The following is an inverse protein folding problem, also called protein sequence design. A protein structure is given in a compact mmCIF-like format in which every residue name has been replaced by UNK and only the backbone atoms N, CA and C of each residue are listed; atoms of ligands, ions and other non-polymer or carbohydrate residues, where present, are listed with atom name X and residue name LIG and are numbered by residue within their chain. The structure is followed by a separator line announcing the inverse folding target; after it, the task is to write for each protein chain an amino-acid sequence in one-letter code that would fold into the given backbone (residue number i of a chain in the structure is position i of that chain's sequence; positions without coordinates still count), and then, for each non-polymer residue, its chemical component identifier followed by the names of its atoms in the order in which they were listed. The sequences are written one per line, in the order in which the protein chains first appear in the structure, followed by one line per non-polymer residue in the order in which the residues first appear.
data_IF_094009965232
#
_entry.id   IF_094009965232
#
_cell.length_a   1.000
_cell.length_b   1.000
_cell.length_c   1.000
_cell.angle_alpha   90.00
_cell.angle_beta   90.00
_cell.angle_gamma   90.00
#
_symmetry.space_group_name_H-M   'P 1'
#
loop_
_entity.id
_entity.type
_entity.pdbx_description
1 polymer ?
#
# COMPACT_ATOMS: atom_id res chain seq x y z
N UNK A 1 0.14 18.44 -25.84
CA UNK A 1 1.16 18.53 -25.72
C UNK A 1 1.78 18.00 -24.36
N UNK A 2 1.32 18.70 -23.01
CA UNK A 2 1.29 18.40 -21.34
C UNK A 2 1.85 17.08 -21.71
N UNK A 3 0.78 16.12 -21.69
CA UNK A 3 0.86 14.95 -21.37
C UNK A 3 2.33 13.69 -22.24
N UNK A 4 2.71 14.28 -23.33
CA UNK A 4 3.86 14.14 -23.78
C UNK A 4 4.70 14.35 -23.20
N UNK A 5 4.68 15.82 -22.62
CA UNK A 5 6.44 16.03 -22.32
C UNK A 5 6.43 15.68 -20.48
N UNK A 6 5.32 15.52 -19.73
CA UNK A 6 4.92 14.69 -18.52
C UNK A 6 5.59 12.88 -18.65
N UNK A 7 4.96 12.24 -19.64
CA UNK A 7 5.49 10.78 -20.16
C UNK A 7 6.90 10.94 -20.86
N UNK A 8 7.41 11.72 -20.58
CA UNK A 8 8.84 12.09 -21.21
C UNK A 8 9.32 12.48 -19.88
N UNK A 9 9.13 12.29 -18.91
CA UNK A 9 9.71 12.64 -17.37
C UNK A 9 9.63 14.08 -16.91
N UNK A 10 8.88 14.98 -17.95
CA UNK A 10 9.13 16.64 -17.96
C UNK A 10 8.39 16.94 -16.52
N UNK A 11 8.93 17.81 -15.58
CA UNK A 11 7.60 18.29 -14.96
C UNK A 11 7.18 19.65 -15.22
N UNK A 12 5.96 19.39 -15.25
CA UNK A 12 5.19 21.07 -15.65
C UNK A 12 4.25 21.44 -14.36
N UNK A 13 4.87 21.33 -12.96
CA UNK A 13 4.16 21.53 -11.65
C UNK A 13 4.71 23.28 -11.86
N UNK A 14 5.83 23.96 -12.25
CA UNK A 14 6.41 25.04 -11.95
C UNK A 14 5.20 26.07 -13.62
N UNK A 15 5.17 25.02 -14.38
CA UNK A 15 3.80 25.95 -15.56
C UNK A 15 2.60 25.96 -15.20
N UNK A 16 2.12 24.60 -14.32
CA UNK A 16 0.89 24.68 -13.99
C UNK A 16 0.53 25.41 -12.17
N UNK A 17 1.40 24.99 -11.52
CA UNK A 17 0.87 25.78 -10.07
C UNK A 17 0.73 26.91 -10.01
N UNK A 18 1.05 28.01 -10.36
CA UNK A 18 1.11 29.20 -10.73
C UNK A 18 -0.23 29.87 -10.70
N UNK A 19 -0.89 29.09 -11.48
CA UNK A 19 -2.43 29.58 -12.33
C UNK A 19 -3.24 28.55 -11.45
N UNK A 20 -4.23 28.66 -10.31
CA UNK A 20 -5.51 28.36 -9.72
C UNK A 20 -6.46 28.22 -10.68
N UNK A 21 -6.68 28.74 -12.18
CA UNK A 21 -7.35 28.87 -13.02
C UNK A 21 -7.45 27.09 -13.58
N UNK A 22 -5.70 26.91 -14.24
CA UNK A 22 -5.43 26.33 -14.88
C UNK A 22 -5.64 25.14 -14.45
N UNK A 23 -5.60 24.86 -12.84
CA UNK A 23 -5.65 23.68 -12.09
C UNK A 23 -6.86 22.98 -11.77
N UNK A 24 -7.71 24.66 -11.68
CA UNK A 24 -9.25 24.04 -11.42
C UNK A 24 -9.90 23.89 -12.67
N UNK A 25 -9.94 24.03 -13.44
CA UNK A 25 -9.99 23.38 -15.23
C UNK A 25 -9.83 22.13 -15.25
N UNK A 26 -8.51 21.57 -15.00
CA UNK A 26 -8.39 20.44 -14.95
C UNK A 26 -9.30 19.73 -13.63
N UNK A 27 -9.23 19.89 -12.49
CA UNK A 27 -10.47 19.31 -11.96
C UNK A 27 -11.45 19.11 -12.47
N UNK A 28 -12.47 20.41 -12.71
CA UNK A 28 -13.67 20.54 -13.54
C UNK A 28 -13.85 19.57 -14.54
N UNK A 29 -12.76 19.39 -14.98
CA UNK A 29 -12.58 18.64 -16.77
C UNK A 29 -12.19 16.80 -15.97
N UNK A 30 -12.34 16.46 -15.15
CA UNK A 30 -12.85 15.28 -14.09
C UNK A 30 -13.56 14.46 -13.86
N UNK A 31 -14.65 15.74 -13.88
CA UNK A 31 -15.98 15.62 -13.12
C UNK A 31 -17.07 15.36 -14.24
N UNK A 32 -16.59 15.20 -15.32
CA UNK A 32 -17.39 14.75 -16.67
C UNK A 32 -18.54 15.40 -17.27
N UNK A 33 -18.38 16.58 -16.65
CA UNK A 33 -19.77 17.79 -17.19
C UNK A 33 -20.03 17.84 -18.32
N UNK A 34 -19.47 17.24 -19.15
CA UNK A 34 -19.13 17.45 -20.82
C UNK A 34 -18.84 16.05 -22.07
N UNK A 35 -20.55 15.79 -22.34
CA UNK A 35 -20.33 15.38 -23.60
C UNK A 35 -20.29 13.38 -23.44
N UNK A 36 -20.79 12.77 -24.40
CA UNK A 36 -20.58 11.40 -23.88
C UNK A 36 -19.42 10.52 -23.99
N UNK A 37 -18.68 10.84 -25.68
CA UNK A 37 -17.68 10.01 -25.93
C UNK A 37 -16.07 10.41 -25.92
N UNK A 38 -15.87 11.88 -26.23
CA UNK A 38 -14.92 12.66 -26.15
C UNK A 38 -14.57 13.16 -24.47
N UNK A 39 -15.14 12.78 -23.69
CA UNK A 39 -15.28 13.07 -22.15
C UNK A 39 -14.04 12.38 -21.86
N UNK A 40 -14.16 10.83 -22.39
CA UNK A 40 -13.35 9.90 -20.99
C UNK A 40 -11.65 9.96 -21.63
N UNK A 41 -11.36 10.43 -22.90
CA UNK A 41 -9.30 10.31 -23.03
C UNK A 41 -9.23 12.21 -22.46
N UNK A 42 -10.44 13.45 -22.50
CA UNK A 42 -10.20 14.11 -21.84
C UNK A 42 -9.99 14.28 -20.52
N UNK A 43 -10.83 13.23 -19.65
CA UNK A 43 -10.79 12.62 -18.20
C UNK A 43 -9.53 12.34 -17.92
N UNK A 44 -9.49 11.16 -18.66
CA UNK A 44 -8.45 10.31 -18.74
C UNK A 44 -6.78 10.89 -18.52
N UNK A 45 -6.71 11.71 -19.79
CA UNK A 45 -5.45 13.18 -20.13
C UNK A 45 -5.39 14.25 -18.62
N UNK A 46 -6.61 14.77 -18.42
CA UNK A 46 -6.83 15.71 -17.13
C UNK A 46 -6.40 14.88 -15.94
N UNK A 47 -6.62 13.59 -15.36
CA UNK A 47 -6.67 12.78 -14.23
C UNK A 47 -4.90 12.51 -14.27
N UNK A 48 -4.33 12.22 -15.51
CA UNK A 48 -3.12 11.63 -15.37
C UNK A 48 -2.18 13.35 -15.14
N UNK A 49 -2.53 14.65 -16.03
CA UNK A 49 -2.18 15.39 -15.17
C UNK A 49 -2.18 16.05 -14.06
N UNK A 50 -3.54 16.06 -13.30
CA UNK A 50 -3.76 16.02 -12.17
C UNK A 50 -2.64 15.33 -10.91
N UNK A 51 -2.66 13.65 -11.53
CA UNK A 51 -1.53 12.97 -10.80
C UNK A 51 -0.04 13.52 -10.17
N UNK A 52 0.36 13.79 -11.26
CA UNK A 52 1.50 15.02 -11.28
C UNK A 52 1.51 16.17 -10.72
N UNK A 53 0.38 16.71 -10.00
CA UNK A 53 0.24 18.04 -9.11
C UNK A 53 -0.06 17.79 -7.92
N UNK A 54 -1.24 16.71 -7.97
CA UNK A 54 -1.62 16.23 -6.67
C UNK A 54 -0.84 16.40 -5.05
N UNK A 55 0.46 16.15 -5.35
CA UNK A 55 1.09 16.21 -4.58
C UNK A 55 1.59 17.40 -3.21
N UNK A 56 1.04 18.77 -4.45
CA UNK A 56 1.29 20.10 -3.83
C UNK A 56 0.23 20.91 -3.75
N UNK A 57 -1.18 19.87 -4.26
CA UNK A 57 -2.41 20.45 -4.14
C UNK A 57 -3.01 20.67 -2.69
N UNK A 58 -3.55 21.39 -2.11
CA UNK A 58 -4.38 21.84 -1.20
C UNK A 58 -5.88 21.65 -1.09
N UNK A 59 -6.79 20.54 -1.36
CA UNK A 59 -7.88 20.79 -1.10
C UNK A 59 -9.17 21.65 -0.96
N UNK A 60 -8.84 22.75 0.17
CA UNK A 60 -9.39 23.65 0.91
C UNK A 60 -9.18 24.73 -0.42
N UNK A 61 -8.63 24.67 -1.50
CA UNK A 61 -7.98 25.91 -2.36
C UNK A 61 -8.81 25.69 -3.39
N UNK A 62 -9.80 24.07 -3.60
CA UNK A 62 -10.34 24.09 -4.98
C UNK A 62 -11.91 23.08 -4.18
N UNK A 63 -13.02 23.81 -3.87
CA UNK A 63 -13.87 23.45 -4.19
C UNK A 63 -14.24 22.51 -5.00
N UNK A 64 -15.08 21.46 -4.51
CA UNK A 64 -15.96 19.80 -4.86
C UNK A 64 -14.65 19.54 -5.87
N UNK A 65 -13.14 19.47 -5.85
CA UNK A 65 -12.15 18.44 -5.83
C UNK A 65 -12.11 17.31 -5.97
N UNK A 66 -13.16 16.63 -4.56
CA UNK A 66 -12.64 15.35 -3.96
C UNK A 66 -14.27 14.91 -4.85
N UNK A 67 -15.27 15.63 -5.21
CA UNK A 67 -16.46 15.04 -5.53
C UNK A 67 -16.18 14.72 -7.52
N UNK A 68 -15.13 15.62 -7.77
CA UNK A 68 -14.72 15.36 -9.52
C UNK A 68 -13.55 13.72 -9.34
N UNK A 69 -13.14 13.86 -8.49
CA UNK A 69 -12.07 12.79 -8.53
C UNK A 69 -13.05 11.99 -7.87
N UNK A 70 -14.18 11.89 -6.91
CA UNK A 70 -14.85 10.46 -7.33
C UNK A 70 -15.75 10.08 -7.94
N UNK A 71 -15.95 10.88 -9.06
CA UNK A 71 -16.57 10.80 -10.29
C UNK A 71 -15.70 9.33 -10.78
N UNK A 72 -14.48 9.84 -10.37
CA UNK A 72 -13.31 8.48 -11.32
C UNK A 72 -13.31 7.44 -10.78
N UNK A 73 -13.41 6.92 -9.86
CA UNK A 73 -14.32 5.88 -9.02
C UNK A 73 -15.55 5.66 -9.20
N UNK A 74 -16.35 6.36 -9.99
CA UNK A 74 -17.53 5.75 -10.15
C UNK A 74 -17.66 5.19 -11.96
N UNK A 75 -16.85 4.06 -12.05
CA UNK A 75 -17.32 3.69 -13.31
C UNK A 75 -18.76 2.21 -12.74
N UNK A 76 -19.73 3.03 -13.06
CA UNK A 76 -21.84 2.20 -12.98
C UNK A 76 -21.02 0.61 -12.44
N UNK A 77 -20.92 0.22 -13.69
CA UNK A 77 -20.44 -0.99 -13.81
C UNK A 77 -19.64 -1.96 -12.36
N UNK A 78 -18.21 -1.02 -12.11
CA UNK A 78 -17.55 -1.42 -11.22
C UNK A 78 -17.73 -1.40 -9.79
N UNK A 79 -18.35 -0.02 -9.24
CA UNK A 79 -19.23 0.03 -8.00
C UNK A 79 -20.52 -0.67 -7.71
N UNK A 80 -21.24 -1.59 -8.91
CA UNK A 80 -21.96 -2.39 -8.45
C UNK A 80 -21.62 -3.57 -8.64
N UNK A 81 -20.36 -4.09 -8.86
CA UNK A 81 -19.70 -5.14 -9.03
C UNK A 81 -19.18 -5.45 -7.36
N UNK A 82 -18.23 -4.66 -7.06
CA UNK A 82 -17.96 -4.44 -5.28
C UNK A 82 -19.04 -4.54 -4.53
N UNK A 83 -19.86 -3.50 -4.54
CA UNK A 83 -21.17 -3.16 -3.52
C UNK A 83 -21.92 -4.37 -3.70
N UNK A 84 -22.16 -4.91 -4.68
CA UNK A 84 -23.39 -6.22 -4.87
C UNK A 84 -22.54 -7.68 -4.49
N UNK A 85 -21.46 -7.99 -4.10
CA UNK A 85 -20.66 -8.57 -3.58
C UNK A 85 -20.83 -8.35 -1.86
N UNK A 86 -21.14 -7.67 -1.30
CA UNK A 86 -20.96 -6.90 0.46
C UNK A 86 -22.54 -7.72 0.96
N UNK A 87 -23.62 -7.95 0.19
CA UNK A 87 -24.73 -8.34 0.36
C UNK A 87 -24.99 -9.58 0.05
N UNK A 88 -25.18 -10.61 1.57
CA UNK A 88 -25.57 -11.75 1.46
C UNK A 88 -24.37 -12.76 2.01
N UNK A 89 -25.21 -13.03 3.47
CA UNK A 89 -25.15 -14.46 3.96
C UNK A 89 -25.31 -15.39 3.01
N UNK A 90 -24.60 -16.73 2.96
CA UNK A 90 -24.45 -17.72 1.55
C UNK A 90 -25.49 -18.77 2.28
N UNK A 91 -26.94 -19.01 1.59
CA UNK A 91 -27.42 -19.85 1.43
C UNK A 91 -26.48 -20.57 0.48
N UNK A 92 -26.64 -22.11 0.86
CA UNK A 92 -25.72 -22.51 -0.27
C UNK A 92 -26.52 -22.97 -1.65
N UNK A 93 -25.60 -22.96 -2.54
CA UNK A 93 -26.08 -23.13 -4.01
C UNK A 93 -26.80 -22.50 -4.77
N UNK A 94 -26.72 -21.12 -4.62
CA UNK A 94 -26.94 -20.51 -5.84
C UNK A 94 -25.67 -19.92 -6.77
N UNK A 95 -25.65 -19.96 -8.28
CA UNK A 95 -25.13 -19.95 -8.93
C UNK A 95 -24.68 -18.24 -8.93
N UNK A 96 -23.77 -18.19 -9.16
CA UNK A 96 -23.43 -16.23 -9.03
C UNK A 96 -24.26 -15.46 -10.86
N UNK A 97 -24.44 -14.53 -10.37
CA UNK A 97 -25.72 -14.00 -11.28
C UNK A 97 -25.42 -13.47 -12.16
N UNK A 98 -25.95 -13.79 -13.25
CA UNK A 98 -25.82 -13.82 -15.39
C UNK A 98 -24.47 -12.51 -15.57
N UNK A 99 -25.03 -11.28 -15.09
CA UNK A 99 -23.76 -10.51 -15.02
C UNK A 99 -22.73 -10.60 -14.51
N UNK A 100 -22.54 -11.37 -13.71
CA UNK A 100 -21.12 -11.90 -12.82
C UNK A 100 -19.92 -12.71 -14.21
N UNK A 101 -21.32 -13.74 -13.97
CA UNK A 101 -20.37 -14.69 -15.17
C UNK A 101 -20.03 -13.63 -16.17
N UNK A 102 -20.70 -13.29 -17.19
CA UNK A 102 -20.44 -12.77 -18.59
C UNK A 102 -19.46 -11.20 -18.27
N UNK A 103 -19.22 -10.89 -17.04
CA UNK A 103 -18.20 -9.99 -16.83
C UNK A 103 -16.94 -10.92 -16.63
N UNK A 104 -16.83 -11.89 -15.83
CA UNK A 104 -15.59 -12.44 -15.76
C UNK A 104 -15.12 -13.26 -17.33
N UNK A 105 -15.96 -13.76 -17.81
CA UNK A 105 -16.02 -14.20 -18.95
C UNK A 105 -15.33 -13.63 -20.10
N UNK A 106 -15.88 -11.97 -19.81
CA UNK A 106 -15.61 -10.73 -20.63
C UNK A 106 -13.85 -10.44 -20.27
N UNK A 107 -13.45 -10.31 -19.22
CA UNK A 107 -12.12 -10.48 -18.84
C UNK A 107 -11.16 -11.17 -19.18
N UNK A 108 -11.83 -12.43 -19.03
CA UNK A 108 -10.54 -13.65 -19.09
C UNK A 108 -11.19 -13.97 -20.91
N UNK A 109 -11.50 -13.32 -21.38
CA UNK A 109 -11.02 -13.65 -23.01
C UNK A 109 -10.03 -12.28 -23.27
N UNK A 110 -10.41 -11.43 -23.07
CA UNK A 110 -8.86 -10.19 -22.81
C UNK A 110 -7.53 -10.96 -22.35
N UNK A 111 -7.27 -10.85 -21.25
CA UNK A 111 -6.67 -11.45 -20.59
C UNK A 111 -5.61 -12.96 -21.79
N UNK A 112 -6.73 -13.85 -22.23
CA UNK A 112 -6.14 -15.01 -22.71
C UNK A 112 -5.67 -14.30 -24.58
N UNK A 113 -6.30 -13.28 -24.67
CA UNK A 113 -5.61 -12.16 -25.95
C UNK A 113 -4.81 -11.46 -25.71
N UNK A 114 -4.35 -11.26 -24.65
CA UNK A 114 -3.08 -10.23 -24.65
C UNK A 114 -2.13 -11.87 -24.55
N UNK A 115 -2.53 -12.76 -23.50
CA UNK A 115 -1.15 -13.89 -23.48
C UNK A 115 -0.73 -14.38 -25.12
N UNK A 116 -1.39 -14.37 -25.10
CA UNK A 116 -1.54 -15.02 -27.11
C UNK A 116 -0.55 -13.82 -27.63
N UNK A 117 -0.84 -12.80 -27.49
CA UNK A 117 -0.41 -11.59 -27.77
C UNK A 117 1.57 -11.78 -27.94
N UNK A 118 1.68 -11.72 -26.28
CA UNK A 118 2.71 -12.04 -25.52
C UNK A 118 3.44 -13.21 -26.23
N UNK A 119 3.20 -14.59 -26.04
CA UNK A 119 3.50 -15.87 -26.98
C UNK A 119 3.81 -15.38 -28.86
N UNK A 120 2.52 -14.79 -29.14
CA UNK A 120 3.80 -14.45 -30.52
C UNK A 120 4.16 -13.76 -30.90
N UNK A 121 4.66 -12.66 -29.79
CA UNK A 121 5.97 -11.88 -30.10
C UNK A 121 7.08 -12.79 -29.36
N UNK A 122 6.97 -13.77 -29.16
CA UNK A 122 8.44 -14.36 -28.23
C UNK A 122 9.00 -15.07 -29.74
N UNK A 123 7.58 -16.15 -30.36
CA UNK A 123 7.82 -16.65 -31.66
C UNK A 123 8.57 -16.01 -32.56
N UNK A 124 8.66 -14.86 -32.85
CA UNK A 124 9.29 -13.80 -34.06
C UNK A 124 10.57 -13.44 -33.87
N UNK A 125 11.15 -13.82 -33.18
CA UNK A 125 12.45 -13.36 -32.22
C UNK A 125 13.65 -14.30 -32.69
N UNK A 126 13.08 -14.97 -33.35
CA UNK A 126 14.01 -16.42 -34.04
C UNK A 126 14.50 -16.98 -35.58
N UNK A 127 14.40 -15.98 -36.49
CA UNK A 127 14.60 -16.22 -38.00
C UNK A 127 14.88 -14.50 -38.34
N UNK A 128 16.08 -14.35 -38.60
CA UNK A 128 16.67 -13.11 -39.71
C UNK A 128 16.66 -13.63 -40.72
N UNK A 129 16.72 -13.20 -41.32
CA UNK A 129 17.52 -11.89 -41.82
C UNK A 129 16.95 -11.35 -43.92
N UNK A 130 17.38 -10.10 -44.32
CA UNK A 130 16.80 -9.27 -45.23
C UNK A 130 16.22 -8.17 -45.64
N UNK A 131 16.64 -7.61 -45.37
CA UNK A 131 16.59 -5.94 -46.55
C UNK A 131 15.25 -4.89 -46.94
N UNK A 132 15.73 -4.10 -46.30
CA UNK A 132 14.92 -2.44 -46.85
C UNK A 132 13.72 -1.80 -46.44
N UNK A 133 14.19 -0.67 -45.87
CA UNK A 133 13.46 0.57 -45.74
C UNK A 133 11.94 0.55 -46.02
N UNK A 134 10.90 0.83 -45.42
CA UNK A 134 9.83 1.94 -45.89
C UNK A 134 9.64 2.34 -44.12
N UNK A 135 9.52 3.21 -44.44
CA UNK A 135 9.41 4.66 -43.42
C UNK A 135 7.58 4.36 -42.96
N UNK A 136 7.34 3.96 -41.82
CA UNK A 136 5.65 3.80 -41.59
C UNK A 136 5.47 4.58 -40.37
N UNK A 137 4.93 5.90 -39.92
CA UNK A 137 4.66 6.32 -39.43
C UNK A 137 3.05 5.79 -38.39
N UNK A 138 3.55 4.66 -37.50
CA UNK A 138 2.24 3.95 -37.09
C UNK A 138 1.78 4.80 -35.83
N UNK A 139 1.12 5.37 -35.85
CA UNK A 139 0.46 5.55 -34.88
C UNK A 139 -0.20 4.09 -34.14
N UNK A 140 0.05 3.56 -32.93
CA UNK A 140 -0.24 2.07 -32.42
C UNK A 140 -1.52 2.54 -31.65
N UNK A 141 -2.67 2.52 -32.21
CA UNK A 141 -4.10 2.38 -31.73
C UNK A 141 -3.61 0.90 -30.80
N UNK A 142 -3.24 1.32 -29.70
CA UNK A 142 -3.33 0.21 -28.56
C UNK A 142 -4.79 0.06 -27.95
N UNK A 143 -5.37 -1.49 -29.10
CA UNK A 143 -6.34 -2.01 -27.75
C UNK A 143 -7.49 -2.18 -26.95
N UNK A 144 -8.33 -1.84 -27.34
CA UNK A 144 -10.07 -1.67 -26.80
C UNK A 144 -10.05 -2.88 -25.96
N UNK A 145 -9.93 -2.40 -24.20
CA UNK A 145 -10.18 -3.08 -23.47
C UNK A 145 -10.00 -2.81 -21.82
N UNK A 146 -9.03 -1.94 -22.27
CA UNK A 146 -8.44 -1.91 -20.64
C UNK A 146 -9.07 -0.24 -19.64
N UNK A 147 -9.85 0.22 -20.57
CA UNK A 147 -10.37 1.90 -19.81
C UNK A 147 -10.69 2.04 -18.70
N UNK A 148 -11.47 1.26 -18.57
CA UNK A 148 -12.44 1.47 -17.21
C UNK A 148 -11.58 1.15 -16.19
N UNK A 149 -10.84 0.50 -15.90
CA UNK A 149 -10.04 0.73 -14.46
C UNK A 149 -8.47 1.32 -14.63
N UNK A 150 -8.63 2.56 -15.89
CA UNK A 150 -7.57 3.39 -15.81
C UNK A 150 -8.10 4.20 -15.19
N UNK A 151 -9.28 5.16 -15.50
CA UNK A 151 -10.19 6.23 -14.52
C UNK A 151 -9.94 6.12 -13.02
N UNK A 152 -10.12 5.00 -13.21
CA UNK A 152 -10.63 4.37 -11.20
C UNK A 152 -8.79 4.18 -11.10
N UNK A 153 -8.16 4.03 -11.47
CA UNK A 153 -6.07 3.97 -10.80
C UNK A 153 -5.76 4.98 -11.24
N UNK A 154 -5.98 6.28 -12.12
CA UNK A 154 -6.10 7.80 -12.21
C UNK A 154 -6.53 8.13 -10.69
N UNK A 155 -7.53 8.28 -10.56
CA UNK A 155 -8.60 8.52 -9.19
C UNK A 155 -8.14 7.79 -7.84
N UNK A 156 -7.31 6.92 -7.74
CA UNK A 156 -6.94 6.25 -6.59
C UNK A 156 -5.83 6.68 -6.44
N UNK A 157 -4.77 7.06 -7.57
CA UNK A 157 -3.28 7.67 -7.65
C UNK A 157 -3.46 9.24 -7.27
N UNK A 158 -4.67 10.08 -7.82
CA UNK A 158 -4.45 11.46 -7.31
C UNK A 158 -4.74 11.86 -5.82
N UNK A 159 -5.65 10.47 -5.27
CA UNK A 159 -5.78 10.63 -3.63
C UNK A 159 -4.76 10.15 -3.15
N UNK A 160 -4.17 8.75 -3.14
CA UNK A 160 -2.92 8.71 -2.52
C UNK A 160 -1.77 10.05 -2.38
N UNK A 161 -1.32 10.78 -3.68
CA UNK A 161 -0.90 11.84 -3.38
C UNK A 161 -1.33 13.17 -2.78
N UNK A 162 -2.71 13.08 -2.63
CA UNK A 162 -3.10 14.37 -1.91
C UNK A 162 -3.38 13.83 -0.39
N UNK A 163 -3.60 12.68 -0.15
CA UNK A 163 -3.67 12.10 1.28
C UNK A 163 -1.69 11.86 1.89
N UNK A 164 -0.99 12.57 1.28
CA UNK A 164 0.45 13.14 1.75
C UNK A 164 0.66 14.20 2.35
N UNK A 165 -0.22 14.84 2.27
CA UNK A 165 -0.86 16.16 3.21
C UNK A 165 -1.81 15.78 4.15
N UNK A 166 -1.77 15.92 5.45
CA UNK A 166 -2.85 16.12 6.58
C UNK A 166 -4.36 16.40 6.35
N UNK A 167 -4.19 17.77 5.97
CA UNK A 167 -5.39 18.45 5.90
C UNK A 167 -6.28 17.84 4.72
N UNK A 168 -5.69 17.71 3.34
CA UNK A 168 -5.82 16.96 2.57
C UNK A 168 -6.64 15.70 3.09
N UNK A 169 -5.79 14.79 4.15
CA UNK A 169 -6.39 13.37 4.54
C UNK A 169 -7.70 13.70 5.60
N UNK A 170 -7.96 14.82 6.23
CA UNK A 170 -9.34 15.01 6.96
C UNK A 170 -10.04 15.15 6.00
N UNK A 171 -9.86 16.27 5.07
CA UNK A 171 -11.19 16.64 4.19
C UNK A 171 -11.51 15.36 3.03
N UNK A 172 -10.59 14.70 2.76
CA UNK A 172 -10.82 13.24 2.04
C UNK A 172 -11.59 12.23 2.93
N UNK A 173 -11.67 11.85 4.13
CA UNK A 173 -12.16 11.23 4.98
C UNK A 173 -13.72 11.76 5.51
N UNK A 174 -13.54 13.02 5.91
CA UNK A 174 -14.97 13.49 5.94
C UNK A 174 -15.89 13.99 4.93
N UNK A 175 -15.97 13.85 3.56
CA UNK A 175 -16.26 14.05 2.57
C UNK A 175 -17.41 12.56 2.49
N UNK A 176 -18.80 12.90 2.47
CA UNK A 176 -19.35 12.13 2.28
C UNK A 176 -19.37 11.20 0.84
N UNK A 177 -19.60 9.98 1.08
CA UNK A 177 -19.73 8.43 -0.11
C UNK A 177 -18.52 8.35 -0.95
N UNK A 178 -17.16 9.40 -0.68
CA UNK A 178 -15.81 8.96 -0.91
C UNK A 178 -15.29 7.37 -0.58
N UNK A 179 -15.22 7.42 0.97
CA UNK A 179 -14.58 6.20 1.73
C UNK A 179 -15.52 4.96 1.12
N UNK A 180 -16.84 4.82 1.42
CA UNK A 180 -17.32 3.95 0.67
C UNK A 180 -17.11 3.15 -0.92
N UNK A 181 -16.24 4.26 -1.69
CA UNK A 181 -15.87 3.80 -2.81
C UNK A 181 -14.25 3.39 -3.03
N UNK A 182 -13.39 4.26 -1.99
CA UNK A 182 -12.50 4.05 -1.77
C UNK A 182 -12.30 2.41 -1.38
N UNK A 183 -12.64 1.75 0.07
CA UNK A 183 -12.74 0.85 0.63
C UNK A 183 -13.68 -0.21 -0.07
N UNK A 184 -14.24 -0.25 -1.35
CA UNK A 184 -15.09 -0.99 -2.13
C UNK A 184 -14.54 -2.35 -2.59
N UNK A 185 -12.84 -2.09 -2.27
CA UNK A 185 -12.18 -4.00 -2.91
C UNK A 185 -11.87 -4.21 -2.03
N UNK A 186 -11.10 -3.44 -1.03
CA UNK A 186 -11.14 -4.23 0.41
C UNK A 186 -12.05 -4.97 1.19
N UNK A 187 -13.23 -4.30 0.94
CA UNK A 187 -14.60 -4.88 1.52
C UNK A 187 -15.14 -6.09 0.86
N UNK A 188 -14.87 -6.49 -0.07
CA UNK A 188 -15.52 -7.38 -1.21
C UNK A 188 -14.62 -9.10 -1.09
N UNK A 189 -15.64 -9.96 -0.81
CA UNK A 189 -15.52 -11.21 -0.66
C UNK A 189 -14.66 -12.02 -2.00
N UNK A 190 -14.88 -10.86 -3.10
CA UNK A 190 -14.10 -11.80 -4.15
C UNK A 190 -12.20 -11.28 -4.32
N UNK A 191 -12.36 -10.44 -3.40
CA UNK A 191 -10.70 -9.55 -3.41
C UNK A 191 -9.97 -10.96 -4.05
N UNK A 192 -9.62 -12.00 -3.51
CA UNK A 192 -8.86 -13.10 -3.71
C UNK A 192 -8.56 -13.60 -4.64
N UNK A 193 -10.18 -13.57 -5.47
CA UNK A 193 -10.12 -14.00 -6.69
C UNK A 193 -9.70 -13.36 -7.91
N UNK A 194 -10.10 -11.70 -7.48
CA UNK A 194 -9.56 -10.48 -8.49
C UNK A 194 -8.41 -10.44 -8.95
N UNK A 195 -7.81 -10.33 -7.29
CA UNK A 195 -6.03 -10.01 -7.65
C UNK A 195 -5.83 -11.22 -8.34
N UNK A 196 -6.06 -12.23 -8.53
CA UNK A 196 -5.57 -12.95 -9.79
C UNK A 196 -5.88 -12.87 -11.28
N UNK A 197 -6.66 -11.72 -11.83
CA UNK A 197 -6.98 -10.51 -12.54
C UNK A 197 -6.18 -9.42 -12.75
N UNK A 198 -4.97 -9.84 -13.45
CA UNK A 198 -4.37 -8.68 -13.76
C UNK A 198 -4.66 -7.54 -13.83
N UNK A 199 -5.46 -7.07 -14.32
CA UNK A 199 -6.80 -5.88 -14.50
C UNK A 199 -6.95 -5.30 -13.08
N UNK A 200 -7.11 -5.99 -12.15
CA UNK A 200 -7.99 -5.89 -10.61
C UNK A 200 -6.47 -5.61 -9.63
N UNK A 201 -5.79 -6.23 -9.82
CA UNK A 201 -4.52 -6.47 -8.91
C UNK A 201 -4.05 -4.79 -8.57
N UNK A 202 -3.67 -4.23 -10.11
CA UNK A 202 -3.34 -2.66 -9.72
C UNK A 202 -4.19 -1.97 -9.04
N UNK A 203 -5.52 -2.43 -9.13
CA UNK A 203 -7.01 -1.18 -7.89
C UNK A 203 -6.76 -1.47 -7.28
N UNK A 204 -6.39 -2.64 -6.78
CA UNK A 204 -6.45 -3.17 -5.41
C UNK A 204 -4.87 -2.78 -4.36
N UNK A 205 -4.10 -3.00 -5.42
CA UNK A 205 -2.83 -2.20 -4.84
C UNK A 205 -2.87 -0.86 -4.76
N UNK A 206 -3.56 0.28 -6.06
CA UNK A 206 -3.68 1.51 -5.72
C UNK A 206 -4.48 2.01 -4.93
N UNK A 207 -5.56 1.14 -4.53
CA UNK A 207 -6.27 1.39 -3.02
C UNK A 207 -5.73 0.83 -2.19
N UNK A 208 -4.88 -0.12 -2.01
CA UNK A 208 -3.88 -0.28 -0.26
C UNK A 208 -3.46 0.72 -0.47
N UNK A 209 -2.13 1.80 -0.91
CA UNK A 209 -1.53 2.57 -1.26
C UNK A 209 -2.34 3.81 -0.42
N UNK A 210 -3.81 3.93 -1.21
CA UNK A 210 -4.35 5.39 -0.77
C UNK A 210 -4.87 4.86 1.16
N UNK A 211 -5.16 3.84 1.22
CA UNK A 211 -5.41 3.38 2.29
C UNK A 211 -4.48 3.33 3.44
N UNK A 212 -3.05 2.72 3.30
CA UNK A 212 -1.99 3.50 4.05
C UNK A 212 -2.05 4.82 4.83
N UNK A 213 -1.88 5.30 3.75
CA UNK A 213 -1.92 7.23 4.32
C UNK A 213 -3.06 7.38 5.05
N UNK A 214 -4.46 6.72 4.40
CA UNK A 214 -5.45 7.18 5.25
C UNK A 214 -5.54 6.90 6.70
N UNK A 215 -5.23 5.71 6.76
CA UNK A 215 -5.30 4.96 8.17
C UNK A 215 -4.09 5.28 8.95
N UNK A 216 -2.82 5.93 8.97
CA UNK A 216 -2.03 6.46 9.36
C UNK A 216 -1.98 7.74 10.03
N UNK A 217 -2.86 8.51 9.09
CA UNK A 217 -2.95 9.93 9.96
C UNK A 217 -3.38 9.72 10.96
N UNK A 218 -2.87 11.21 12.04
CA UNK A 218 -3.58 11.10 13.73
C UNK A 218 -4.52 11.46 14.01
N UNK A 219 -5.92 12.09 12.35
CA UNK A 219 -6.50 12.72 12.86
C UNK A 219 -8.00 11.90 13.07
N UNK A 220 -9.29 12.84 13.70
CA UNK A 220 -9.76 12.20 14.22
C UNK A 220 -10.93 10.88 12.94
N UNK A 221 -10.72 11.73 11.72
CA UNK A 221 -11.51 11.11 10.31
C UNK A 221 -10.54 9.96 10.27
N UNK A 222 -9.45 9.36 10.56
CA UNK A 222 -8.66 8.53 10.01
C UNK A 222 -9.19 7.68 11.28
N UNK A 223 -9.41 7.99 12.38
CA UNK A 223 -9.81 6.59 13.67
C UNK A 223 -11.03 6.01 13.42
N UNK A 224 -11.72 7.01 12.65
CA UNK A 224 -13.32 6.30 12.36
C UNK A 224 -13.23 5.52 10.91
N UNK A 225 -12.12 5.74 10.27
CA UNK A 225 -12.25 4.93 9.16
C UNK A 225 -11.07 3.46 9.68
N UNK A 226 -10.31 3.98 10.71
CA UNK A 226 -9.73 2.40 11.31
C UNK A 226 -10.84 1.85 12.30
N UNK A 227 -11.80 2.10 12.86
CA UNK A 227 -12.90 1.64 13.55
C UNK A 227 -13.76 0.85 12.45
N UNK A 228 -14.07 1.31 11.42
CA UNK A 228 -14.59 0.89 10.50
C UNK A 228 -14.23 -0.54 9.50
N UNK A 229 -12.99 0.09 9.24
CA UNK A 229 -11.99 -1.59 8.70
C UNK A 229 -12.13 -2.31 9.34
N UNK A 230 -11.40 -2.00 10.97
CA UNK A 230 -11.58 -3.30 11.35
C UNK A 230 -12.67 -3.70 12.52
N UNK A 231 -13.71 -3.40 12.00
CA UNK A 231 -15.09 -3.82 12.18
C UNK A 231 -15.84 -4.87 11.34
N UNK A 232 -14.97 -4.77 10.51
CA UNK A 232 -15.71 -5.27 9.25
C UNK A 232 -14.74 -6.78 8.73
N UNK A 233 -15.75 -7.49 9.13
CA UNK A 233 -14.56 -9.02 9.36
C UNK A 233 -14.40 -9.19 7.58
N UNK A 234 -15.04 -9.19 6.59
CA UNK A 234 -14.54 -9.24 5.61
C UNK A 234 -13.02 -9.03 5.15
N UNK A 235 -13.24 -7.64 5.29
CA UNK A 235 -11.85 -6.65 5.14
C UNK A 235 -10.63 -7.04 5.66
N UNK A 236 -10.82 -7.20 7.48
CA UNK A 236 -10.19 -7.74 7.92
C UNK A 236 -9.70 -9.24 7.51
N UNK A 237 -10.33 -10.20 7.59
CA UNK A 237 -10.31 -11.58 6.62
C UNK A 237 -9.18 -11.28 5.47
N UNK A 238 -9.89 -10.62 4.09
CA UNK A 238 -9.33 -10.11 3.29
C UNK A 238 -7.54 -9.85 3.33
N UNK A 239 -7.24 -8.73 4.23
CA UNK A 239 -6.03 -9.00 4.39
C UNK A 239 -5.23 -9.75 5.08
N UNK A 240 -5.53 -10.74 5.97
CA UNK A 240 -5.10 -11.83 6.73
C UNK A 240 -4.97 -12.79 5.33
N UNK A 241 -5.74 -13.17 4.35
CA UNK A 241 -5.72 -14.00 3.50
C UNK A 241 -4.60 -13.65 2.06
N UNK A 242 -4.22 -12.04 2.00
CA UNK A 242 -3.41 -11.67 1.23
C UNK A 242 -1.97 -12.18 2.27
N UNK A 243 -1.83 -11.96 3.50
CA UNK A 243 -0.36 -12.50 3.75
C UNK A 243 -0.62 -13.73 4.43
N UNK A 244 -1.09 -14.78 3.96
CA UNK A 244 -0.72 -16.22 3.91
C UNK A 244 -0.28 -16.51 2.97
N UNK A 245 0.85 -17.52 3.99
CA UNK A 245 1.77 -17.90 2.92
C UNK A 245 1.67 -18.78 1.22
N UNK A 246 0.10 -19.10 1.30
CA UNK A 246 -0.33 -19.70 0.34
C UNK A 246 -1.17 -18.46 -1.29
N UNK A 247 -0.88 -17.73 -0.10
CA UNK A 247 -1.48 -16.08 -0.74
C UNK A 247 -0.53 -16.05 -2.17
N UNK A 248 -0.91 -15.68 -3.41
CA UNK A 248 -0.24 -15.06 -4.82
C UNK A 248 -0.02 -14.20 -5.02
N UNK A 249 -0.94 -12.91 -4.04
CA UNK A 249 -0.53 -11.74 -3.99
C UNK A 249 1.09 -11.72 -3.57
N UNK A 250 1.85 -10.29 -4.57
CA UNK A 250 3.03 -9.86 -4.93
C UNK A 250 3.91 -9.59 -3.60
N UNK A 251 4.80 -9.18 -3.29
CA UNK A 251 5.67 -8.45 -2.60
C UNK A 251 4.86 -6.99 -1.77
N UNK A 252 5.00 -6.35 -2.77
CA UNK A 252 4.57 -4.83 -2.89
C UNK A 252 3.00 -4.78 -2.37
N UNK A 253 2.02 -5.77 -2.49
CA UNK A 253 0.74 -6.36 -1.76
C UNK A 253 0.48 -6.56 -0.28
N UNK A 254 1.52 -7.56 -0.52
CA UNK A 254 1.81 -7.75 0.86
C UNK A 254 2.38 -7.06 2.00
N UNK A 255 2.95 -6.27 1.83
CA UNK A 255 3.42 -4.85 2.42
C UNK A 255 2.60 -4.37 2.97
N UNK A 256 1.77 -3.66 1.58
CA UNK A 256 1.02 -2.52 2.28
C UNK A 256 -0.42 -3.34 3.14
N UNK A 257 -1.49 -4.78 2.77
CA UNK A 257 -2.11 -5.40 3.86
C UNK A 257 -1.28 -5.78 5.26
N UNK A 258 0.04 -5.89 5.38
CA UNK A 258 0.41 -5.58 6.60
C UNK A 258 0.75 -4.27 7.14
N UNK A 259 1.18 -3.12 6.66
CA UNK A 259 0.70 -1.79 6.77
C UNK A 259 -0.81 -1.67 7.08
N UNK A 260 -1.38 -1.72 6.65
CA UNK A 260 -2.80 -1.50 6.95
C UNK A 260 -3.11 -2.14 7.84
N UNK A 261 -2.97 -3.86 8.57
CA UNK A 261 -3.26 -4.37 9.64
C UNK A 261 -2.52 -3.57 10.82
N UNK A 262 -1.45 -3.56 10.97
CA UNK A 262 -0.72 -2.86 11.55
C UNK A 262 -1.02 -1.33 12.09
N UNK A 263 -1.68 -0.61 11.70
CA UNK A 263 -2.23 0.74 11.80
C UNK A 263 -3.46 0.77 12.60
N UNK A 264 -4.34 -0.35 11.80
CA UNK A 264 -5.69 -1.00 12.79
C UNK A 264 -4.90 -1.62 14.31
N UNK A 265 -4.11 -2.51 14.15
CA UNK A 265 -3.63 -3.04 15.99
C UNK A 265 -3.02 -2.22 16.66
N UNK A 266 -2.45 -1.21 15.97
CA UNK A 266 -2.02 0.25 17.13
C UNK A 266 -3.12 0.98 17.58
N UNK A 267 -4.35 1.42 16.81
CA UNK A 267 -4.95 2.59 17.37
C UNK A 267 -6.16 1.82 18.38
N UNK A 268 -5.96 2.17 19.15
CA UNK A 268 -7.03 1.69 20.69
C UNK A 268 -8.57 1.77 20.25
N UNK A 269 -8.78 2.89 19.21
CA UNK A 269 -10.30 2.47 18.81
C UNK A 269 -10.58 1.36 17.91
N UNK A 270 -9.41 0.73 17.37
CA UNK A 270 -9.99 -0.20 16.90
C UNK A 270 -10.72 -1.45 17.46
N UNK A 271 -11.50 -2.09 16.65
CA UNK A 271 -11.86 -3.91 17.17
C UNK A 271 -11.31 -4.98 17.07
N UNK A 272 -10.43 -4.64 16.06
CA UNK A 272 -9.64 -5.95 15.99
C UNK A 272 -9.13 -6.90 16.65
N UNK A 273 -9.63 -8.70 16.31
CA UNK A 273 -9.46 -9.03 17.65
C UNK A 273 -7.73 -9.32 18.00
N UNK A 274 -7.61 -9.98 19.24
CA UNK A 274 -6.51 -9.98 19.84
C UNK A 274 -5.78 -10.91 19.20
N UNK A 275 -6.28 -12.51 18.36
CA UNK A 275 -6.12 -13.75 17.82
C UNK A 275 -5.17 -12.73 16.93
N UNK A 276 -6.31 -11.56 15.52
CA UNK A 276 -5.72 -11.44 14.76
C UNK A 276 -4.61 -10.09 14.76
N UNK A 277 -4.04 -9.59 15.79
CA UNK A 277 -2.87 -8.45 16.25
C UNK A 277 -1.74 -9.35 16.62
N UNK A 278 -1.82 -10.64 17.11
CA UNK A 278 -0.74 -11.78 17.37
C UNK A 278 -0.70 -12.24 16.51
N UNK A 279 -1.36 -12.81 15.45
CA UNK A 279 -1.00 -13.68 14.49
C UNK A 279 -0.11 -12.51 13.30
N UNK A 280 -0.72 -11.58 13.34
CA UNK A 280 -0.08 -10.35 12.31
C UNK A 280 1.56 -10.61 12.99
N UNK A 281 1.65 -10.24 14.39
CA UNK A 281 3.00 -10.21 15.21
C UNK A 281 4.09 -11.55 14.65
N UNK A 282 3.29 -12.59 15.28
CA UNK A 282 4.12 -13.82 14.91
C UNK A 282 4.21 -13.70 13.33
N UNK A 283 3.45 -13.35 12.18
CA UNK A 283 3.82 -13.05 10.70
C UNK A 283 4.92 -12.23 10.72
N UNK A 284 4.65 -10.75 10.86
CA UNK A 284 6.21 -10.08 11.05
C UNK A 284 7.34 -10.24 11.49
N UNK A 285 7.20 -11.28 12.85
CA UNK A 285 8.96 -11.70 13.18
C UNK A 285 9.03 -12.41 12.33
N UNK A 286 8.12 -13.72 11.75
CA UNK A 286 8.95 -14.60 11.02
C UNK A 286 9.48 -14.01 9.54
N UNK A 287 8.48 -13.05 9.21
CA UNK A 287 9.51 -12.30 7.53
C UNK A 287 10.63 -11.30 8.06
N UNK A 288 10.55 -10.80 9.03
CA UNK A 288 12.19 -10.29 9.37
C UNK A 288 13.19 -10.84 9.55
N UNK A 289 12.67 -11.96 10.31
CA UNK A 289 13.92 -12.80 10.89
C UNK A 289 14.38 -14.20 10.07
N UNK A 290 13.35 -14.54 8.91
CA UNK A 290 13.93 -14.92 8.07
C UNK A 290 15.66 -14.50 7.31
N UNK A 291 15.75 -15.73 6.75
CA UNK A 291 17.86 -15.89 6.46
C UNK A 291 17.67 -14.77 5.17
N UNK A 292 18.94 -14.39 5.37
CA UNK A 292 19.16 -13.18 4.03
C UNK A 292 18.97 -14.43 2.66
N UNK A 293 18.52 -14.35 1.48
CA UNK A 293 18.21 -15.45 0.62
C UNK A 293 19.71 -15.13 -0.26
N UNK A 294 20.19 -16.17 -0.70
CA UNK A 294 21.32 -16.02 -1.61
C UNK A 294 21.27 -14.61 -3.00
N UNK A 295 19.94 -14.22 -3.06
CA UNK A 295 19.60 -13.48 -3.85
C UNK A 295 20.07 -11.61 -3.61
N UNK A 296 20.07 -12.01 -2.21
CA UNK A 296 20.00 -10.50 -1.91
C UNK A 296 21.32 -9.99 -1.84
N UNK A 297 21.24 -9.24 -3.19
CA UNK A 297 22.17 -8.54 -3.93
C UNK A 297 22.69 -7.26 -2.41
N UNK A 298 23.87 -7.44 -2.38
CA UNK A 298 24.70 -6.91 -1.49
C UNK A 298 24.27 -5.10 -0.74
N UNK A 299 23.24 -4.86 -1.64
CA UNK A 299 23.12 -3.23 -1.07
C UNK A 299 21.93 -3.12 -0.97
N UNK A 300 20.68 -3.73 -1.45
CA UNK A 300 19.57 -3.57 -1.22
C UNK A 300 18.32 -3.88 -0.58
N UNK A 301 17.99 -3.33 0.54
CA UNK A 301 16.86 -3.99 1.70
C UNK A 301 15.86 -4.79 1.02
N UNK A 302 15.47 -5.77 1.30
CA UNK A 302 14.11 -6.42 0.97
C UNK A 302 12.75 -5.36 2.05
N UNK A 303 12.35 -4.97 1.18
CA UNK A 303 11.08 -3.79 1.39
C UNK A 303 9.85 -4.55 2.21
N UNK A 304 9.95 -5.87 1.67
CA UNK A 304 8.78 -6.22 3.16
C UNK A 304 9.53 -6.95 4.55
N UNK A 305 10.53 -7.44 4.05
CA UNK A 305 11.40 -7.63 5.58
C UNK A 305 11.39 -6.21 6.07
N UNK A 306 12.20 -5.07 5.67
CA UNK A 306 12.20 -3.89 6.25
C UNK A 306 10.96 -3.50 7.04
N UNK A 307 9.86 -3.72 6.30
CA UNK A 307 7.96 -3.23 6.49
C UNK A 307 7.53 -4.03 7.15
N UNK A 308 8.03 -5.73 7.44
CA UNK A 308 7.75 -6.25 8.39
C UNK A 308 8.55 -6.01 9.99
N UNK A 309 9.76 -5.89 10.00
CA UNK A 309 10.28 -5.21 11.15
C UNK A 309 10.13 -3.98 11.36
N UNK A 310 9.71 -3.00 11.08
CA UNK A 310 9.58 -1.50 11.33
C UNK A 310 8.10 -1.68 11.83
N UNK A 311 6.81 -2.32 11.66
CA UNK A 311 5.90 -2.33 11.67
C UNK A 311 5.61 -2.93 13.50
N UNK A 312 6.66 -3.87 13.32
CA UNK A 312 6.93 -4.52 15.11
C UNK A 312 7.50 -3.34 15.74
N UNK A 313 8.83 -2.81 15.66
CA UNK A 313 9.37 -1.54 16.17
C UNK A 313 7.96 -0.60 16.46
N UNK A 314 6.82 -0.37 15.04
CA UNK A 314 6.03 0.42 15.76
C UNK A 314 5.03 -0.43 16.95
N UNK A 315 4.56 -1.67 16.86
CA UNK A 315 3.84 -2.11 17.86
C UNK A 315 4.21 -2.50 18.79
N UNK A 316 5.04 -2.55 19.12
CA UNK A 316 6.12 -2.46 20.12
C UNK A 316 6.54 -1.51 21.24
N UNK A 317 6.11 0.05 20.56
CA UNK A 317 6.79 1.12 20.70
C UNK A 317 5.33 1.88 22.04
N UNK A 318 5.93 1.91 23.18
CA UNK A 318 4.88 1.95 24.38
C UNK A 318 3.89 1.02 24.40
N UNK A 319 4.02 -0.57 24.27
CA UNK A 319 3.52 -1.18 24.66
C UNK A 319 4.15 -2.42 25.72
N UNK A 320 3.43 -2.70 26.59
CA UNK A 320 4.00 -3.51 27.14
C UNK A 320 3.68 -5.11 26.63
N UNK A 321 2.14 -5.36 26.73
CA UNK A 321 1.43 -6.36 25.88
C UNK A 321 2.20 -7.09 24.85
N UNK A 322 2.43 -5.91 23.79
CA UNK A 322 3.40 -6.09 22.22
C UNK A 322 4.48 -7.09 22.76
N UNK A 323 5.38 -6.14 23.62
CA UNK A 323 6.87 -6.17 23.90
C UNK A 323 6.98 -7.55 24.19
N UNK A 324 5.65 -7.90 25.57
CA UNK A 324 5.92 -9.78 26.23
C UNK A 324 5.68 -10.25 24.97
N UNK A 325 4.80 -10.06 24.02
CA UNK A 325 4.50 -11.09 22.95
C UNK A 325 5.03 -11.59 22.32
N UNK A 326 6.47 -10.34 21.89
CA UNK A 326 7.33 -10.34 20.69
C UNK A 326 8.32 -11.36 21.32
N UNK A 327 8.63 -10.90 22.76
CA UNK A 327 9.79 -11.23 23.34
C UNK A 327 9.77 -12.73 23.46
N UNK A 328 8.04 -13.83 23.79
CA UNK A 328 7.99 -14.77 23.75
C UNK A 328 7.96 -15.58 22.84
N UNK A 329 7.79 -14.78 21.23
CA UNK A 329 7.79 -15.41 19.57
C UNK A 329 8.92 -16.37 19.51
N UNK A 330 10.20 -16.17 20.04
CA UNK A 330 11.06 -17.61 20.18
C UNK A 330 12.28 -17.10 20.93
N UNK A 331 12.43 -18.43 21.66
CA UNK A 331 13.45 -18.34 22.55
C UNK A 331 14.89 -17.69 22.35
N UNK A 332 15.31 -17.33 21.36
CA UNK A 332 16.47 -16.92 20.90
C UNK A 332 16.16 -15.64 20.37
N UNK A 333 15.18 -15.12 20.30
CA UNK A 333 14.59 -13.32 19.96
C UNK A 333 15.69 -12.73 20.10
N UNK A 334 16.27 -12.07 21.44
CA UNK A 334 17.04 -11.52 21.78
C UNK A 334 18.52 -11.78 20.65
N UNK A 335 19.24 -13.00 20.64
CA UNK A 335 20.11 -13.36 19.49
C UNK A 335 19.77 -13.01 18.39
N UNK A 336 18.72 -13.67 17.61
CA UNK A 336 18.45 -12.94 16.46
C UNK A 336 18.28 -11.49 15.92
N UNK A 337 17.65 -10.83 17.11
CA UNK A 337 17.75 -9.25 16.45
C UNK A 337 19.16 -8.88 16.97
N UNK A 338 19.99 -9.62 17.93
CA UNK A 338 21.43 -8.91 17.64
C UNK A 338 22.32 -9.51 16.64
N UNK A 339 21.93 -10.83 16.21
CA UNK A 339 22.59 -10.87 15.26
C UNK A 339 22.48 -10.41 13.50
N UNK A 340 21.24 -9.52 13.32
CA UNK A 340 20.82 -8.46 12.44
C UNK A 340 21.28 -7.17 13.04
N UNK A 341 22.46 -6.86 14.23
CA UNK A 341 22.79 -5.56 14.13
C UNK A 341 24.42 -5.33 13.52
N UNK A 342 24.80 -7.19 12.87
CA UNK A 342 26.27 -7.13 12.64
C UNK A 342 26.62 -6.23 11.47
N UNK A 343 28.08 -5.16 11.76
CA UNK A 343 27.43 -4.57 10.20
C UNK A 343 27.68 -4.67 9.36
N UNK A 344 27.49 -6.08 9.24
CA UNK A 344 27.59 -6.69 7.48
C UNK A 344 26.13 -6.64 6.85
N UNK A 345 25.02 -6.77 7.53
CA UNK A 345 23.52 -6.48 7.60
C UNK A 345 23.26 -5.06 6.73
N UNK A 346 22.55 -4.93 6.29
CA UNK A 346 21.57 -3.94 5.84
C UNK A 346 21.71 -2.88 7.06
N UNK A 347 21.83 -1.51 6.81
CA UNK A 347 21.71 -0.32 7.69
C UNK A 347 20.40 -0.40 7.76
N UNK A 348 19.34 -0.43 7.50
CA UNK A 348 18.03 -0.27 7.38
C UNK A 348 17.36 -1.33 8.29
N UNK A 349 18.00 -2.82 8.52
CA UNK A 349 17.57 -3.92 9.40
C UNK A 349 18.67 -3.93 10.59
N UNK A 350 19.27 -3.14 11.09
CA UNK A 350 20.12 -2.56 11.95
C UNK A 350 19.38 -1.83 12.57
N UNK A 351 18.64 -0.51 12.13
CA UNK A 351 17.93 0.39 12.91
C UNK A 351 16.74 -0.55 13.77
N UNK A 352 16.01 -1.12 12.42
CA UNK A 352 14.72 -2.03 12.79
C UNK A 352 15.06 -2.76 13.94
N UNK A 353 16.24 -3.34 13.84
CA UNK A 353 16.46 -4.77 15.21
C UNK A 353 16.79 -3.49 16.25
N UNK A 354 17.88 -2.91 15.92
CA UNK A 354 17.52 -1.91 17.10
C UNK A 354 16.14 -1.23 18.22
N UNK A 355 15.75 -0.42 17.26
CA UNK A 355 14.44 -0.14 17.73
C UNK A 355 13.42 -1.42 18.21
N UNK A 356 13.74 -2.04 17.27
CA UNK A 356 12.62 -3.54 18.43
C UNK A 356 13.23 -3.85 19.61
N UNK A 357 14.73 -3.86 19.63
CA UNK A 357 15.44 -4.60 20.77
C UNK A 357 14.96 -3.29 21.92
N UNK A 358 15.24 -2.44 21.54
CA UNK A 358 15.34 -0.77 22.27
C UNK A 358 13.95 -0.98 23.19
N UNK A 359 12.85 -0.86 22.18
CA UNK A 359 11.26 -1.64 23.04
C UNK A 359 10.97 -2.68 23.68
N UNK A 360 11.72 -3.89 23.36
CA UNK A 360 11.76 -4.96 24.46
C UNK A 360 11.85 -4.85 25.51
N UNK A 361 13.33 -4.04 25.54
CA UNK A 361 14.01 -3.60 27.14
C UNK A 361 13.14 -2.70 27.77
N UNK A 362 12.79 -1.99 26.96
CA UNK A 362 11.86 -0.94 27.89
C UNK A 362 11.03 -1.86 28.67
N UNK A 363 10.30 -2.55 28.02
CA UNK A 363 8.97 -2.97 28.58
C UNK A 363 9.31 -4.21 29.11
N UNK A 364 10.18 -5.32 28.79
CA UNK A 364 10.30 -6.42 29.39
C UNK A 364 10.98 -6.78 30.39
N UNK A 365 10.68 -7.60 32.02
CA UNK A 365 11.58 -7.70 32.64
C UNK A 365 13.01 -8.86 32.44
N UNK A 366 13.45 -8.38 31.87
CA UNK A 366 14.77 -9.22 31.23
C UNK A 366 15.82 -9.47 32.50
N UNK A 367 16.58 -10.48 32.17
CA UNK A 367 17.33 -11.04 33.37
C UNK A 367 18.49 -10.06 33.06
N UNK A 368 19.09 -9.87 34.54
CA UNK A 368 20.42 -8.79 34.61
C UNK A 368 21.53 -9.34 33.82
N UNK A 369 21.60 -10.37 33.44
CA UNK A 369 23.04 -11.02 32.86
C UNK A 369 22.50 -10.58 31.09
N UNK A 370 21.59 -11.17 30.82
CA UNK A 370 20.97 -10.68 29.42
C UNK A 370 20.94 -9.32 29.02
N UNK A 371 20.14 -8.35 29.76
CA UNK A 371 20.42 -6.49 29.77
C UNK A 371 21.87 -6.12 29.77
N UNK A 372 22.59 -6.94 30.41
CA UNK A 372 23.99 -5.91 30.68
C UNK A 372 25.08 -6.68 29.07
N UNK A 373 24.74 -7.83 28.54
CA UNK A 373 24.84 -7.84 27.27
C UNK A 373 24.51 -7.25 25.88
N UNK A 374 23.10 -7.07 26.13
CA UNK A 374 22.38 -6.34 25.10
C UNK A 374 22.66 -5.08 24.83
N UNK A 375 22.48 -4.37 26.12
CA UNK A 375 22.82 -2.59 26.29
C UNK A 375 24.45 -2.81 26.09
N UNK A 376 25.33 -3.07 26.82
CA UNK A 376 26.75 -3.10 26.30
C UNK A 376 27.00 -3.11 24.84
N UNK A 377 26.28 -4.06 23.90
CA UNK A 377 26.69 -4.48 22.24
C UNK A 377 25.43 -3.23 21.61
N UNK A 378 24.20 -2.99 22.43
CA UNK A 378 23.71 -2.07 21.54
C UNK A 378 24.50 -0.48 21.62
N UNK A 379 25.15 0.00 23.02
CA UNK A 379 26.04 1.45 23.36
C UNK A 379 27.18 0.76 22.11
N UNK A 380 28.14 -0.20 22.27
CA UNK A 380 28.76 -0.12 21.07
C UNK A 380 28.61 0.07 19.38
N UNK A 381 27.44 -0.60 19.36
CA UNK A 381 26.57 -0.49 17.49
C UNK A 381 26.17 1.45 17.71
N UNK A 382 25.40 1.59 18.22
CA UNK A 382 25.05 3.28 18.44
C UNK A 382 26.13 4.23 18.37
N UNK A 383 27.41 4.03 19.30
CA UNK A 383 28.69 4.76 19.19
C UNK A 383 29.17 4.76 17.50
N UNK A 384 28.60 4.12 16.88
CA UNK A 384 29.11 4.23 15.00
C UNK A 384 27.82 4.66 14.56
N UNK A 385 26.72 5.04 14.87
CA UNK A 385 25.82 5.80 14.18
C UNK A 385 25.43 6.69 14.27
N UNK A 386 25.14 8.00 12.62
CA UNK A 386 24.88 9.38 12.73
C UNK A 386 23.61 9.69 14.45
N UNK A 387 23.99 10.85 14.62
CA UNK A 387 23.21 11.60 15.69
C UNK A 387 21.62 12.14 15.48
N UNK A 388 21.18 11.14 15.06
CA UNK A 388 19.40 11.06 14.99
C UNK A 388 19.00 11.28 16.73
N UNK A 389 18.16 11.54 16.67
CA UNK A 389 17.22 12.28 18.20
C UNK A 389 16.60 11.28 18.42
N UNK A 390 16.65 10.38 17.72
CA UNK A 390 15.85 8.94 17.93
C UNK A 390 17.37 7.69 18.63
N UNK A 391 17.96 7.89 18.04
CA UNK A 391 19.38 6.82 18.54
C UNK A 391 19.92 7.57 20.14
N UNK A 392 19.32 8.85 20.54
CA UNK A 392 19.85 9.65 21.58
C UNK A 392 18.50 8.89 22.82
N UNK A 393 17.62 8.85 21.94
CA UNK A 393 16.19 8.31 23.49
C UNK A 393 16.55 7.03 23.47
N UNK A 394 16.85 6.27 22.62
CA UNK A 394 17.15 4.57 22.88
C UNK A 394 18.67 4.73 23.81
N UNK A 395 19.75 5.56 23.19
CA UNK A 395 20.64 5.59 24.03
C UNK A 395 20.42 6.00 25.50
N UNK A 396 19.49 6.60 25.63
CA UNK A 396 19.03 7.16 27.35
C UNK A 396 17.98 6.27 27.98
N UNK A 397 17.35 5.55 27.46
CA UNK A 397 16.57 4.61 27.48
C UNK A 397 17.75 3.62 28.14
N UNK A 398 18.47 3.16 27.09
CA UNK A 398 19.20 1.59 27.65
C UNK A 398 20.22 2.32 28.59
N UNK A 399 20.82 3.42 28.44
CA UNK A 399 21.33 3.99 30.07
C UNK A 399 20.89 4.14 31.65
N UNK A 400 19.49 4.83 30.99
CA UNK A 400 18.68 4.80 32.27
C UNK A 400 18.11 3.04 33.27
N UNK A 401 18.10 1.87 31.90
CA UNK A 401 17.92 0.85 32.30
C UNK A 401 19.48 0.42 33.03
N UNK A 402 20.11 0.26 32.67
CA UNK A 402 21.74 -0.11 32.62
C UNK A 402 21.97 0.62 34.12
N UNK A 403 21.23 1.61 34.67
CA UNK A 403 21.70 2.19 35.98
C UNK A 403 20.66 1.42 37.10
N UNK A 404 19.48 1.47 36.59
CA UNK A 404 18.44 0.85 37.56
C UNK A 404 18.93 -0.82 37.70
N UNK A 405 19.41 -1.67 37.37
CA UNK A 405 19.85 -2.73 37.54
C UNK A 405 21.53 -2.97 38.05
#
# INVERSE_FOLDING_TARGET
MLHAFISRGADVSSLLLPSWHKIQKLIDTLGGKRGPECAREMRELAAYIVVHLAGDIHLAQFPGAIQCISSLLQSETTWMYWNSNQQGLPHPQSEPPPKKQAMILRLQKVEQKKEAWRHGQVMKKHDGDHRMEEVDNSSGNGGGGGGSNKLILLGLSILKRLASDHQNCNEICSTPGILPKITAPLYSDTLVQDIRISAWADVVNETFQVLVRLVRDPGESSKRLVQDISSNKHAVSNLEKILDENSIAGPGMQMRAMNILTALASDSSSNLARETKENLMKKQLQTFLADEGVEELEATCNPNKATAGGALAFLSTNSETNSAFIMSGYDDILGRLTDKLDPKNNNIYRIIAADILGNLCAHCALDKERVKETLLFARKIMCGYSRSWRSRQIEQAVLTQAITI
#
